data_IF_364728566022
#
_entry.id   IF_364728566022
#
_cell.length_a   1.000
_cell.length_b   1.000
_cell.length_c   1.000
_cell.angle_alpha   90.00
_cell.angle_beta   90.00
_cell.angle_gamma   90.00
#
_symmetry.space_group_name_H-M   'P 1'
#
loop_
_entity.id
_entity.type
_entity.pdbx_description
1 polymer ?
#
# COMPACT_ATOMS: atom_id res chain seq x y z
N UNK A 1 1.14 -41.15 23.25
CA UNK A 1 1.49 -40.14 21.51
C UNK A 1 -0.32 -40.82 21.36
N UNK A 2 -0.87 -39.76 20.33
CA UNK A 2 -2.40 -39.83 20.35
C UNK A 2 -2.71 -39.75 18.69
N UNK A 3 -3.48 -40.68 18.37
CA UNK A 3 -3.96 -40.54 16.67
C UNK A 3 -4.52 -39.35 16.85
N UNK A 4 -4.36 -38.93 15.60
CA UNK A 4 -4.52 -37.18 15.02
C UNK A 4 -4.26 -37.15 13.13
N UNK A 5 -5.01 -36.40 13.39
CA UNK A 5 -4.66 -35.96 11.46
C UNK A 5 -3.34 -34.81 11.27
N UNK A 6 -2.59 -35.52 10.58
CA UNK A 6 -1.56 -34.56 10.09
C UNK A 6 -1.06 -34.96 8.38
N UNK A 7 -0.30 -33.67 8.08
CA UNK A 7 -0.35 -33.85 6.56
C UNK A 7 0.67 -34.73 6.18
N UNK A 8 0.67 -35.17 5.33
CA UNK A 8 2.09 -36.22 4.14
C UNK A 8 2.12 -35.18 2.95
N UNK A 9 3.44 -34.87 2.73
CA UNK A 9 3.84 -34.26 1.97
C UNK A 9 4.63 -35.53 0.67
N UNK A 10 3.68 -35.97 -0.74
CA UNK A 10 4.97 -36.08 -1.78
C UNK A 10 5.67 -35.88 -2.61
N UNK A 11 7.30 -36.56 -1.75
CA UNK A 11 8.13 -35.42 -1.92
C UNK A 11 7.99 -35.57 -3.87
N UNK A 12 8.09 -37.29 -4.86
CA UNK A 12 8.21 -37.05 -5.87
C UNK A 12 7.09 -36.18 -6.63
N UNK A 13 5.88 -35.76 -6.54
CA UNK A 13 4.66 -34.78 -6.70
C UNK A 13 5.42 -33.29 -6.70
N UNK A 14 6.16 -33.29 -5.18
CA UNK A 14 6.42 -32.07 -4.64
C UNK A 14 7.38 -30.90 -6.41
N UNK A 15 6.79 -29.74 -6.61
CA UNK A 15 7.57 -29.39 -7.35
C UNK A 15 8.05 -28.01 -6.88
N UNK A 16 8.35 -27.89 -5.62
CA UNK A 16 9.14 -27.16 -4.62
C UNK A 16 8.57 -25.73 -4.67
N UNK A 17 7.16 -25.35 -5.21
CA UNK A 17 6.73 -23.86 -5.59
C UNK A 17 6.54 -23.00 -3.92
N UNK A 18 6.80 -23.63 -2.68
CA UNK A 18 6.67 -22.95 -2.01
C UNK A 18 5.26 -22.61 -1.46
N UNK A 19 4.32 -22.70 -2.29
CA UNK A 19 2.80 -21.94 -1.83
C UNK A 19 2.67 -22.71 -0.61
N UNK A 20 2.62 -23.46 -0.42
CA UNK A 20 2.04 -24.19 1.22
C UNK A 20 2.70 -23.97 2.09
N UNK A 21 4.08 -23.22 2.44
CA UNK A 21 4.63 -22.69 3.22
C UNK A 21 3.59 -21.42 3.86
N UNK A 22 3.14 -20.26 2.47
CA UNK A 22 2.73 -19.12 2.67
C UNK A 22 0.84 -19.80 3.42
N UNK A 23 1.06 -20.49 3.27
CA UNK A 23 -0.64 -20.92 3.68
C UNK A 23 -0.82 -21.63 4.87
N UNK A 24 0.41 -22.22 5.80
CA UNK A 24 0.58 -22.63 7.04
C UNK A 24 0.40 -21.68 8.13
N UNK A 25 -0.39 -21.47 8.55
CA UNK A 25 -0.69 -20.38 9.60
C UNK A 25 0.61 -20.79 10.94
N UNK A 26 0.78 -22.38 11.24
CA UNK A 26 1.71 -22.84 12.23
C UNK A 26 3.28 -22.78 11.52
N UNK A 27 3.58 -22.37 10.66
CA UNK A 27 4.80 -22.56 10.51
C UNK A 27 5.04 -23.64 10.39
N UNK A 28 4.69 -24.61 9.82
CA UNK A 28 5.10 -26.15 10.00
C UNK A 28 5.53 -26.61 9.04
N UNK A 29 5.69 -26.19 7.82
CA UNK A 29 5.99 -26.24 6.43
C UNK A 29 7.40 -25.75 5.91
N UNK A 30 8.94 -26.21 5.65
CA UNK A 30 9.58 -25.15 5.17
C UNK A 30 10.38 -25.72 3.93
N UNK A 31 10.77 -25.22 2.93
CA UNK A 31 11.27 -25.85 1.95
C UNK A 31 12.67 -26.06 2.30
N UNK A 32 12.84 -27.52 2.15
CA UNK A 32 14.51 -28.27 2.48
C UNK A 32 14.49 -28.94 1.08
N UNK A 33 15.88 -28.36 0.50
CA UNK A 33 16.64 -29.15 -0.22
C UNK A 33 15.89 -28.68 -1.75
N UNK A 34 14.72 -27.44 -1.87
CA UNK A 34 13.97 -27.16 -3.05
C UNK A 34 12.76 -28.02 -3.17
N UNK A 35 11.99 -28.92 -1.75
CA UNK A 35 11.26 -28.94 -1.78
C UNK A 35 10.41 -29.25 -0.34
N UNK A 36 8.77 -29.17 -0.29
CA UNK A 36 8.40 -28.84 0.62
C UNK A 36 7.77 -30.23 2.00
N UNK A 37 9.04 -29.89 3.17
CA UNK A 37 9.18 -30.74 4.11
C UNK A 37 8.46 -30.21 5.76
N UNK A 38 7.44 -31.15 6.08
CA UNK A 38 6.95 -30.95 7.35
C UNK A 38 7.60 -30.88 8.18
N UNK A 39 8.45 -30.14 9.13
CA UNK A 39 9.51 -29.87 10.02
C UNK A 39 9.26 -30.99 11.36
N UNK A 40 7.57 -30.62 11.55
CA UNK A 40 7.50 -31.71 13.10
C UNK A 40 5.88 -31.68 12.91
N UNK A 41 5.51 -33.64 12.96
CA UNK A 41 4.05 -33.13 13.21
C UNK A 41 3.47 -32.74 14.17
N UNK A 42 4.53 -32.44 14.92
CA UNK A 42 3.62 -31.59 16.28
C UNK A 42 3.50 -30.02 16.37
N UNK A 43 4.02 -29.91 14.95
CA UNK A 43 3.65 -28.16 14.50
C UNK A 43 2.58 -28.11 13.75
N UNK A 44 2.08 -29.14 12.85
CA UNK A 44 1.15 -29.55 12.36
C UNK A 44 -0.26 -29.58 13.19
N UNK A 45 -0.65 -28.50 12.82
CA UNK A 45 -2.71 -28.97 13.72
C UNK A 45 -3.57 -29.75 13.05
N UNK A 46 -3.35 -30.38 11.64
CA UNK A 46 -4.49 -31.16 10.91
C UNK A 46 -5.15 -30.49 10.51
N UNK A 47 -5.30 -28.85 10.15
CA UNK A 47 -6.04 -28.39 9.64
C UNK A 47 -6.36 -28.52 8.04
N UNK A 48 -5.48 -28.99 7.57
CA UNK A 48 -5.34 -28.89 5.85
C UNK A 48 -5.34 -27.84 5.12
N UNK A 49 -5.05 -26.32 5.52
CA UNK A 49 -4.70 -25.23 4.86
C UNK A 49 -4.25 -25.10 3.73
N UNK A 50 -3.04 -26.13 3.57
CA UNK A 50 -2.16 -26.34 2.78
C UNK A 50 -3.08 -26.78 1.18
N UNK A 51 -3.74 -28.09 1.47
CA UNK A 51 -4.15 -28.99 0.56
C UNK A 51 -4.41 -27.85 -0.98
N UNK A 52 -5.17 -26.94 -0.44
CA UNK A 52 -5.52 -26.55 -1.50
C UNK A 52 -4.99 -25.24 -2.30
N UNK A 53 -3.39 -25.04 -1.72
CA UNK A 53 -2.69 -24.26 -2.61
C UNK A 53 -1.53 -25.28 -3.00
N UNK A 54 -1.36 -26.59 -2.85
CA UNK A 54 -1.02 -27.05 -3.59
C UNK A 54 -1.19 -27.58 -4.76
N UNK A 55 -0.62 -27.12 -6.22
CA UNK A 55 -1.11 -27.28 -7.66
C UNK A 55 -0.97 -28.35 -8.36
N UNK A 56 -0.39 -29.35 -7.68
CA UNK A 56 0.19 -30.56 -7.86
C UNK A 56 -0.49 -31.55 -7.18
N UNK A 57 -1.03 -31.40 -5.98
CA UNK A 57 -1.98 -32.27 -5.39
C UNK A 57 -1.09 -33.08 -4.50
N UNK A 58 0.35 -32.60 -4.14
CA UNK A 58 1.60 -33.43 -3.59
C UNK A 58 0.58 -33.98 -2.01
N UNK A 59 -0.30 -32.70 -1.50
CA UNK A 59 -0.22 -33.10 -0.11
C UNK A 59 -1.56 -34.01 0.68
N UNK A 60 -1.69 -34.56 1.17
CA UNK A 60 -2.75 -35.62 2.03
C UNK A 60 -2.57 -35.24 3.37
N UNK A 61 -3.93 -35.45 3.79
CA UNK A 61 -4.22 -35.42 5.43
C UNK A 61 -4.46 -36.68 5.41
N UNK A 62 -3.55 -37.45 6.80
CA UNK A 62 -3.38 -38.80 7.07
C UNK A 62 -3.59 -38.45 8.53
N UNK A 63 -4.24 -40.00 9.18
CA UNK A 63 -4.42 -40.12 10.35
C UNK A 63 -2.98 -40.90 10.63
N UNK A 64 -2.61 -40.84 11.66
CA UNK A 64 -1.35 -41.57 12.54
C UNK A 64 -1.13 -41.73 13.79
N UNK A 65 -0.37 -41.97 14.28
CA UNK A 65 0.26 -42.24 16.16
C UNK A 65 1.19 -41.54 15.83
N UNK A 66 1.39 -40.35 16.35
CA UNK A 66 1.70 -38.94 16.94
C UNK A 66 1.87 -38.20 18.36
N UNK A 67 2.76 -37.13 18.20
CA UNK A 67 3.15 -36.00 19.58
C UNK A 67 1.88 -35.98 19.16
N UNK A 68 1.24 -35.05 20.53
CA UNK A 68 0.24 -33.91 20.67
C UNK A 68 1.04 -32.73 19.55
N UNK A 69 -0.24 -31.97 18.93
CA UNK A 69 0.23 -30.99 18.76
C UNK A 69 0.60 -29.70 19.91
N UNK A 70 1.50 -28.99 19.16
CA UNK A 70 2.15 -27.82 20.66
C UNK A 70 1.26 -26.49 20.22
N UNK A 71 0.20 -26.37 21.46
CA UNK A 71 -0.71 -25.04 21.77
C UNK A 71 0.02 -24.04 21.77
N UNK A 72 1.60 -23.90 22.18
CA UNK A 72 2.66 -22.53 21.89
C UNK A 72 2.52 -22.36 20.08
N UNK A 73 2.13 -22.92 19.35
CA UNK A 73 2.75 -22.82 18.30
C UNK A 73 1.39 -21.94 17.55
N UNK A 74 0.44 -22.25 18.17
CA UNK A 74 -0.70 -21.19 17.10
C UNK A 74 -0.83 -20.19 16.78
N UNK A 75 -0.52 -20.12 15.55
CA UNK A 75 -1.25 -18.74 14.73
C UNK A 75 0.40 -18.58 14.49
N UNK A 76 2.06 -19.18 14.74
CA UNK A 76 3.11 -19.06 14.85
C UNK A 76 3.66 -18.09 14.06
N UNK A 77 3.32 -18.29 12.45
CA UNK A 77 3.41 -17.76 11.44
C UNK A 77 3.15 -16.24 11.22
N UNK A 78 1.61 -15.85 11.56
CA UNK A 78 0.59 -14.81 11.49
C UNK A 78 1.41 -13.81 13.24
N UNK A 79 2.17 -14.22 13.90
CA UNK A 79 2.79 -13.98 14.96
C UNK A 79 4.34 -13.58 14.43
N UNK A 80 5.41 -14.00 13.70
CA UNK A 80 6.18 -13.93 12.99
C UNK A 80 5.84 -12.49 11.87
N UNK A 81 4.86 -11.98 11.72
CA UNK A 81 4.67 -11.42 10.04
C UNK A 81 4.44 -10.19 11.14
N UNK A 82 4.45 -9.67 12.61
CA UNK A 82 4.14 -9.00 12.67
C UNK A 82 5.65 -7.87 12.39
N UNK A 83 6.86 -8.30 12.35
CA UNK A 83 7.76 -7.81 11.82
C UNK A 83 7.92 -7.28 10.63
N UNK A 84 7.66 -5.65 10.37
CA UNK A 84 8.25 -4.42 10.04
C UNK A 84 6.90 -3.60 9.98
N UNK A 85 6.90 -2.78 11.20
CA UNK A 85 6.12 -1.63 11.29
C UNK A 85 7.24 -0.20 10.76
N UNK A 86 7.12 -0.11 9.24
CA UNK A 86 7.42 1.37 8.87
C UNK A 86 6.72 2.28 9.95
N UNK A 87 7.71 3.02 10.10
CA UNK A 87 7.03 4.08 10.75
C UNK A 87 5.67 5.22 10.91
N UNK A 88 5.44 5.24 9.34
CA UNK A 88 4.25 5.44 8.79
C UNK A 88 3.04 4.57 8.51
N UNK A 89 3.10 3.14 9.24
CA UNK A 89 2.07 2.24 9.57
C UNK A 89 1.79 2.59 11.29
N UNK A 90 2.50 3.06 11.86
CA UNK A 90 2.49 2.88 13.15
C UNK A 90 1.33 3.81 13.90
N UNK A 91 0.39 2.96 14.41
CA UNK A 91 -1.01 4.38 15.11
C UNK A 91 -0.50 4.91 16.11
N UNK A 92 -0.65 6.06 16.25
CA UNK A 92 -0.66 7.35 16.53
C UNK A 92 -1.57 7.97 17.13
N UNK A 93 -1.74 8.31 18.32
CA UNK A 93 -2.89 9.54 18.74
C UNK A 93 -2.05 10.53 18.87
N UNK A 94 -2.85 11.84 18.25
CA UNK A 94 -2.36 12.88 18.03
C UNK A 94 -3.22 13.58 19.33
N UNK A 95 -2.17 14.32 20.43
CA UNK A 95 -2.71 15.44 21.06
C UNK A 95 -3.99 16.15 20.70
N UNK A 96 -4.94 16.49 21.16
CA UNK A 96 -5.57 17.33 21.35
C UNK A 96 -5.05 18.61 21.64
N UNK A 97 -4.81 19.44 20.26
CA UNK A 97 -4.23 21.05 20.56
C UNK A 97 -4.82 21.93 21.11
N UNK A 98 -4.99 22.20 22.41
CA UNK A 98 -5.74 23.32 23.09
C UNK A 98 -5.70 24.46 22.50
N UNK A 99 -5.71 24.97 20.72
CA UNK A 99 -6.14 25.70 20.52
C UNK A 99 -7.46 26.39 20.55
N UNK A 100 -6.78 27.61 21.29
CA UNK A 100 -7.70 28.46 21.66
C UNK A 100 -8.94 29.16 20.66
N UNK A 101 -10.16 29.04 20.55
CA UNK A 101 -10.78 29.59 19.54
C UNK A 101 -10.15 30.58 18.57
N UNK A 102 -9.63 30.53 17.63
CA UNK A 102 -9.36 32.20 17.11
C UNK A 102 -11.13 32.21 16.46
N UNK A 103 -11.26 33.68 16.51
CA UNK A 103 -12.28 34.22 15.89
C UNK A 103 -12.72 33.60 14.52
N UNK A 104 -13.40 32.43 14.39
CA UNK A 104 -13.95 32.07 13.23
C UNK A 104 -14.93 33.03 12.12
N UNK A 105 -14.14 33.22 11.14
CA UNK A 105 -15.34 33.93 10.12
C UNK A 105 -16.56 33.19 9.63
N UNK A 106 -17.63 32.97 10.18
CA UNK A 106 -18.89 32.32 10.19
C UNK A 106 -19.43 31.97 8.56
N UNK A 107 -18.66 32.94 7.93
CA UNK A 107 -18.69 32.37 6.17
C UNK A 107 -18.85 31.45 5.70
N UNK A 108 -19.91 30.71 5.00
CA UNK A 108 -19.50 29.02 4.45
C UNK A 108 -18.21 29.48 3.69
N UNK A 109 -17.38 28.19 3.59
CA UNK A 109 -15.95 28.04 3.00
C UNK A 109 -16.51 27.07 2.05
N UNK A 110 -16.37 28.10 0.23
CA UNK A 110 -16.78 27.14 -0.75
C UNK A 110 -15.75 26.90 -1.52
N UNK A 111 -15.75 25.44 -1.82
CA UNK A 111 -14.85 23.97 -2.42
C UNK A 111 -14.29 24.86 -3.73
N UNK A 112 -13.01 24.87 -3.63
CA UNK A 112 -11.98 25.06 -4.79
C UNK A 112 -11.58 24.20 -5.59
N UNK A 113 -12.36 22.89 -5.72
CA UNK A 113 -12.31 22.07 -6.58
C UNK A 113 -12.62 22.01 -8.02
N UNK A 114 -12.22 22.27 -9.01
CA UNK A 114 -12.65 22.61 -10.68
C UNK A 114 -12.52 21.49 -11.31
N UNK A 115 -12.59 20.36 -11.27
CA UNK A 115 -12.97 19.19 -11.79
C UNK A 115 -13.19 17.82 -10.81
N UNK A 116 -13.75 16.87 -12.05
CA UNK A 116 -13.51 15.54 -11.42
C UNK A 116 -13.25 14.35 -12.38
N UNK A 117 -12.98 13.15 -12.63
CA UNK A 117 -12.73 12.92 -10.90
C UNK A 117 -11.30 13.07 -10.76
N UNK A 118 -10.80 12.86 -9.45
CA UNK A 118 -9.39 13.40 -8.71
C UNK A 118 -8.77 12.40 -8.80
N UNK A 119 -9.27 10.95 -8.96
CA UNK A 119 -8.46 9.94 -8.58
C UNK A 119 -7.32 9.83 -9.41
N UNK A 120 -6.00 9.63 -9.28
CA UNK A 120 -4.89 9.67 -10.46
C UNK A 120 -5.42 8.24 -11.21
N UNK A 121 -6.02 7.21 -10.56
CA UNK A 121 -6.22 5.87 -11.62
C UNK A 121 -7.67 6.86 -12.91
N UNK A 122 -8.38 7.22 -12.11
CA UNK A 122 -9.55 7.67 -12.95
C UNK A 122 -9.73 8.92 -13.75
N UNK A 123 -8.18 9.76 -13.42
CA UNK A 123 -8.40 10.96 -14.31
C UNK A 123 -7.94 10.57 -15.95
N UNK A 124 -8.85 10.94 -16.74
CA UNK A 124 -8.97 10.65 -18.54
C UNK A 124 -7.39 11.66 -18.59
N UNK A 125 -5.95 11.47 -19.47
CA UNK A 125 -5.23 12.01 -20.16
C UNK A 125 -5.53 13.26 -20.83
N UNK A 126 -6.64 12.64 -21.37
CA UNK A 126 -6.79 13.52 -23.04
C UNK A 126 -8.51 14.87 -22.11
N UNK A 127 -8.52 14.95 -20.63
CA UNK A 127 -9.04 15.79 -20.09
C UNK A 127 -9.22 17.01 -20.53
N UNK A 128 -9.85 18.28 -21.44
CA UNK A 128 -10.21 19.64 -21.54
C UNK A 128 -9.22 20.37 -20.86
N UNK A 129 -9.76 19.78 -19.45
CA UNK A 129 -9.19 20.90 -17.98
C UNK A 129 -7.71 20.71 -17.95
N UNK A 130 -7.40 19.94 -18.22
CA UNK A 130 -5.35 19.49 -18.10
C UNK A 130 -4.97 20.37 -18.81
N UNK A 131 -5.27 21.29 -20.32
CA UNK A 131 -4.61 21.86 -21.05
C UNK A 131 -4.53 23.32 -20.41
N UNK A 132 -3.06 23.46 -20.76
CA UNK A 132 -2.79 25.14 -19.47
C UNK A 132 -2.85 24.69 -18.40
N UNK A 133 -2.70 23.94 -17.45
CA UNK A 133 -3.17 23.65 -16.21
C UNK A 133 -2.19 23.88 -15.02
N UNK A 134 -2.72 24.56 -13.94
CA UNK A 134 -1.58 24.35 -12.99
C UNK A 134 -1.92 23.00 -11.81
N UNK A 135 -1.14 22.29 -12.03
CA UNK A 135 -1.48 20.66 -11.95
C UNK A 135 -0.87 20.60 -10.66
N UNK A 136 -1.80 20.22 -9.75
CA UNK A 136 -1.58 19.77 -8.12
C UNK A 136 -1.57 18.61 -8.56
N UNK A 137 -0.83 17.83 -7.79
CA UNK A 137 -0.59 16.58 -7.40
C UNK A 137 -0.35 16.21 -5.66
N UNK A 138 -1.17 15.55 -5.32
CA UNK A 138 -1.34 15.18 -3.75
C UNK A 138 -1.62 13.76 -3.15
N UNK A 139 -0.76 13.51 -2.25
CA UNK A 139 -1.34 12.28 -1.32
C UNK A 139 -2.41 12.23 -0.52
N UNK A 140 -3.40 11.10 -0.82
CA UNK A 140 -4.46 11.16 -0.50
C UNK A 140 -4.79 11.50 1.29
N UNK A 141 -3.50 11.47 1.96
CA UNK A 141 -3.45 11.72 3.21
C UNK A 141 -3.71 13.31 3.49
N UNK A 142 -3.11 13.98 2.74
CA UNK A 142 -2.65 15.52 2.76
C UNK A 142 -3.74 16.57 2.95
N UNK A 143 -5.11 16.29 2.71
CA UNK A 143 -6.40 17.29 2.87
C UNK A 143 -6.66 16.48 3.88
N UNK A 144 -6.99 15.54 4.77
CA UNK A 144 -7.24 15.01 5.28
C UNK A 144 -6.55 15.66 6.99
N UNK A 145 -5.13 15.89 6.37
CA UNK A 145 -4.27 16.27 7.81
C UNK A 145 -3.78 17.40 7.90
N UNK A 146 -4.03 18.55 6.50
CA UNK A 146 -3.91 19.89 6.73
C UNK A 146 -5.29 20.69 6.28
N UNK A 147 -5.55 20.94 7.22
CA UNK A 147 -7.21 21.92 7.61
C UNK A 147 -7.50 22.59 6.44
N UNK A 148 -6.66 23.61 6.01
CA UNK A 148 -6.47 24.62 4.95
C UNK A 148 -6.28 24.28 3.62
N UNK A 149 -6.74 22.93 3.27
CA UNK A 149 -6.16 22.20 2.02
C UNK A 149 -6.35 22.81 0.32
N UNK A 150 -7.91 23.23 0.66
CA UNK A 150 -8.98 23.78 -0.51
C UNK A 150 -8.23 25.09 -0.69
N UNK A 151 -7.81 26.12 0.32
CA UNK A 151 -7.75 27.11 -0.07
C UNK A 151 -6.09 27.58 -0.36
N UNK A 152 -5.38 26.64 0.35
CA UNK A 152 -3.91 26.98 0.50
C UNK A 152 -3.19 26.25 -0.68
N UNK A 153 -3.71 25.11 -1.30
CA UNK A 153 -3.01 23.98 -2.50
C UNK A 153 -3.98 24.36 -3.54
N UNK A 154 -5.71 23.55 -3.37
CA UNK A 154 -6.33 23.49 -4.73
C UNK A 154 -6.88 24.79 -5.36
N UNK A 155 -6.82 25.87 -4.82
CA UNK A 155 -7.17 27.50 -5.71
C UNK A 155 -6.84 27.56 -6.88
N UNK A 156 -7.04 27.35 -7.65
CA UNK A 156 -6.79 27.74 -9.40
C UNK A 156 -5.84 27.18 -9.81
N UNK A 157 -6.23 25.54 -9.65
CA UNK A 157 -5.13 24.40 -9.76
C UNK A 157 -6.15 23.13 -10.18
N UNK A 158 -6.00 22.13 -10.99
CA UNK A 158 -6.56 20.66 -11.30
C UNK A 158 -6.03 20.06 -10.06
N UNK A 159 -6.52 19.23 -9.58
CA UNK A 159 -6.29 18.71 -8.10
C UNK A 159 -6.29 17.23 -8.85
N UNK A 160 -5.39 16.41 -8.78
CA UNK A 160 -4.84 14.65 -8.74
C UNK A 160 -4.35 14.18 -7.29
N UNK A 161 -5.15 13.09 -6.97
CA UNK A 161 -4.49 12.21 -5.60
C UNK A 161 -3.97 11.59 -5.87
N UNK A 162 -3.73 10.61 -4.95
CA UNK A 162 -3.50 8.65 -5.24
C UNK A 162 -2.22 8.76 -4.26
N UNK A 163 -2.44 7.22 -3.77
CA UNK A 163 -1.43 6.68 -2.82
C UNK A 163 -0.28 5.86 -3.22
N UNK A 164 1.23 6.39 -2.94
CA UNK A 164 2.30 5.39 -3.90
C UNK A 164 2.15 3.66 -2.87
N UNK A 165 1.71 4.06 -1.72
CA UNK A 165 1.91 2.71 -0.73
C UNK A 165 0.69 1.84 -1.53
N UNK A 166 -0.73 2.10 -1.68
CA UNK A 166 -1.73 1.53 -1.76
C UNK A 166 -1.93 1.16 -3.66
N UNK A 167 -1.57 2.09 -4.64
CA UNK A 167 -1.96 2.34 -5.40
C UNK A 167 -0.90 1.52 -6.30
N UNK A 168 -0.91 1.32 -7.42
CA UNK A 168 0.50 0.52 -8.67
C UNK A 168 1.21 2.01 -9.07
N UNK A 169 2.30 2.12 -8.93
CA UNK A 169 3.04 3.84 -9.09
C UNK A 169 3.37 3.49 -10.70
N UNK A 170 3.56 2.69 -11.07
CA UNK A 170 3.92 2.15 -12.58
C UNK A 170 2.67 2.49 -13.11
N UNK A 171 1.16 1.69 -12.62
CA UNK A 171 -0.06 2.47 -14.08
C UNK A 171 -0.10 4.30 -13.54
N UNK A 172 0.66 4.67 -12.45
CA UNK A 172 0.24 6.04 -12.50
C UNK A 172 1.34 7.12 -13.37
N UNK A 173 2.53 6.18 -12.97
CA UNK A 173 3.57 7.21 -14.01
C UNK A 173 3.24 6.77 -15.75
N UNK A 174 3.08 6.08 -16.06
CA UNK A 174 2.20 6.00 -17.55
C UNK A 174 1.42 7.31 -17.39
N UNK A 175 0.54 7.09 -16.67
CA UNK A 175 -0.50 8.00 -16.69
C UNK A 175 0.09 9.30 -17.04
N UNK A 176 1.12 9.76 -15.57
CA UNK A 176 1.32 11.18 -15.50
C UNK A 176 2.29 11.54 -16.74
N UNK A 177 2.90 10.58 -17.20
CA UNK A 177 3.91 10.63 -18.99
C UNK A 177 2.28 11.04 -19.66
N UNK A 178 1.89 10.50 -19.77
CA UNK A 178 0.41 10.70 -21.16
C UNK A 178 -0.27 12.24 -20.97
N UNK A 179 0.11 12.30 -19.55
CA UNK A 179 -0.86 13.74 -19.56
C UNK A 179 0.24 14.94 -19.43
N UNK A 180 1.34 14.83 -19.20
CA UNK A 180 2.37 15.85 -19.76
C UNK A 180 2.84 15.70 -21.47
N UNK A 181 2.33 14.30 -22.36
CA UNK A 181 2.82 14.66 -23.77
C UNK A 181 1.82 15.24 -23.89
N UNK A 182 0.61 14.95 -24.03
CA UNK A 182 -0.73 15.45 -24.24
C UNK A 182 -1.34 16.57 -23.86
N UNK A 183 -0.58 17.30 -23.08
CA UNK A 183 -1.36 18.58 -22.72
C UNK A 183 0.00 19.33 -22.12
N UNK A 184 -0.11 20.90 -22.86
CA UNK A 184 0.64 21.80 -22.14
C UNK A 184 1.01 22.17 -20.63
N UNK A 185 1.44 21.61 -19.33
CA UNK A 185 0.73 21.89 -18.39
C UNK A 185 1.93 22.87 -17.11
N UNK A 186 1.20 23.99 -17.20
CA UNK A 186 2.01 25.22 -16.79
C UNK A 186 2.77 25.52 -15.40
N UNK A 187 2.26 24.73 -14.72
CA UNK A 187 3.25 24.23 -13.10
C UNK A 187 2.91 22.76 -12.66
N UNK A 188 3.94 22.23 -11.82
CA UNK A 188 3.67 21.21 -10.82
C UNK A 188 3.53 21.16 -9.87
N UNK A 189 2.72 21.24 -8.88
CA UNK A 189 2.65 21.27 -7.58
C UNK A 189 2.90 19.46 -6.49
N UNK A 190 4.04 19.08 -6.32
CA UNK A 190 3.14 17.73 -5.69
C UNK A 190 2.98 18.52 -4.16
N UNK A 191 2.01 17.77 -3.46
CA UNK A 191 1.84 17.96 -2.07
C UNK A 191 2.01 16.97 -1.28
N UNK A 192 2.92 16.29 -0.43
CA UNK A 192 3.27 14.92 0.16
C UNK A 192 3.12 15.17 1.44
N UNK A 193 3.10 13.65 2.21
CA UNK A 193 3.49 13.43 3.79
C UNK A 193 4.54 13.31 3.69
N UNK A 194 5.29 13.69 5.45
CA UNK A 194 6.72 13.20 5.40
C UNK A 194 7.12 12.14 5.87
N UNK A 195 5.98 11.31 5.78
CA UNK A 195 6.24 9.52 5.74
C UNK A 195 7.17 9.33 4.47
N UNK A 196 7.61 7.97 5.01
CA UNK A 196 8.77 7.83 4.06
C UNK A 196 7.70 7.17 2.58
N UNK A 197 6.77 6.80 2.82
CA UNK A 197 5.48 6.25 1.75
C UNK A 197 5.62 6.87 0.50
N UNK A 198 5.31 8.32 1.37
CA UNK A 198 4.90 9.48 0.22
C UNK A 198 5.86 9.93 -0.54
N UNK A 199 7.27 9.75 -0.19
CA UNK A 199 8.10 9.77 -1.35
C UNK A 199 8.52 9.05 -2.48
N UNK A 200 7.35 8.02 -2.71
CA UNK A 200 7.37 7.27 -4.04
C UNK A 200 6.40 8.11 -5.36
N UNK A 201 5.94 9.31 -4.51
CA UNK A 201 4.67 10.31 -5.14
C UNK A 201 5.78 11.15 -5.91
N UNK A 202 6.81 11.47 -5.13
CA UNK A 202 7.66 12.59 -5.35
C UNK A 202 8.43 11.77 -7.17
N UNK A 203 8.52 10.66 -6.77
CA UNK A 203 9.49 10.12 -8.13
C UNK A 203 9.11 9.37 -9.03
N UNK A 204 7.20 9.28 -8.94
CA UNK A 204 6.87 9.07 -10.15
C UNK A 204 6.24 9.81 -10.78
N UNK A 205 6.31 11.25 -10.18
CA UNK A 205 5.97 12.32 -10.82
C UNK A 205 7.08 12.83 -11.76
N UNK A 206 8.29 13.04 -11.04
CA UNK A 206 9.39 13.54 -11.39
C UNK A 206 10.05 12.85 -12.67
N UNK A 207 9.39 11.12 -12.54
CA UNK A 207 10.31 10.47 -13.68
C UNK A 207 9.08 10.69 -14.73
N UNK A 208 8.11 10.90 -14.62
CA UNK A 208 6.77 10.75 -16.14
C UNK A 208 7.29 12.62 -16.47
N UNK A 209 7.92 13.24 -16.01
CA UNK A 209 8.07 14.51 -16.56
C UNK A 209 9.14 14.61 -17.15
N UNK A 210 10.47 13.30 -16.53
CA UNK A 210 11.21 13.29 -17.14
C UNK A 210 11.66 12.55 -18.50
N UNK A 211 10.21 11.60 -18.68
CA UNK A 211 9.88 10.59 -19.59
C UNK A 211 9.30 11.13 -20.64
N UNK A 212 8.14 12.03 -20.18
CA UNK A 212 7.31 13.21 -21.22
C UNK A 212 8.36 14.09 -21.78
N UNK A 213 9.40 14.28 -21.69
CA UNK A 213 10.48 15.63 -22.01
C UNK A 213 9.64 16.81 -21.99
N UNK A 214 8.69 16.92 -20.81
CA UNK A 214 8.33 18.43 -20.42
C UNK A 214 9.46 19.15 -19.64
N UNK A 215 9.27 19.95 -20.12
CA UNK A 215 9.83 21.22 -19.69
C UNK A 215 8.96 22.15 -18.50
N UNK A 216 8.69 21.52 -17.26
CA UNK A 216 7.34 22.70 -16.46
C UNK A 216 8.59 22.56 -15.03
N UNK A 217 7.89 24.02 -14.66
CA UNK A 217 7.91 24.26 -12.90
C UNK A 217 7.34 23.49 -12.20
N UNK A 218 8.64 23.01 -11.41
CA UNK A 218 8.32 22.21 -10.38
C UNK A 218 8.26 22.22 -8.98
N UNK A 219 7.30 22.22 -7.85
CA UNK A 219 7.50 22.46 -6.59
C UNK A 219 6.71 21.25 -5.77
N UNK A 220 7.67 21.16 -4.49
CA UNK A 220 7.36 20.25 -3.67
C UNK A 220 6.94 20.80 -2.50
N UNK A 221 6.18 20.17 -1.84
CA UNK A 221 5.45 20.61 -0.20
C UNK A 221 5.09 18.98 0.54
N UNK A 222 5.96 19.38 1.96
CA UNK A 222 6.22 18.21 2.55
C UNK A 222 4.46 18.41 4.01
N UNK A 223 3.88 18.00 4.22
CA UNK A 223 3.29 17.75 5.33
C UNK A 223 3.18 16.79 6.23
N UNK A 224 3.62 17.11 7.76
CA UNK A 224 3.82 16.32 8.35
C UNK A 224 2.36 15.43 9.62
N UNK A 225 2.36 14.57 10.07
CA UNK A 225 1.65 14.06 10.01
C UNK A 225 0.71 14.57 11.49
N UNK A 226 1.00 15.54 11.86
CA UNK A 226 0.45 17.00 12.87
C UNK A 226 -0.46 17.57 12.41
N UNK A 227 -0.06 18.09 10.61
CA UNK A 227 -0.45 19.15 9.61
C UNK A 227 -0.37 20.39 9.57
N UNK A 228 1.17 20.10 10.06
CA UNK A 228 1.92 21.21 9.62
C UNK A 228 3.13 21.37 8.47
N UNK A 229 2.96 22.31 7.63
CA UNK A 229 3.88 22.17 6.45
C UNK A 229 5.84 22.54 6.93
N UNK A 230 6.47 21.52 6.25
CA UNK A 230 8.00 21.49 6.79
C UNK A 230 8.87 22.06 5.59
#
# INVERSE_FOLDING_TARGET
MTKRQVIEIDQDLCIGCGLCTKACHQGAIQLVDGKAKLMSDSYCDGLGMCLPNCPVDAIKLIEKETSAFDESRKDFALKQTTRTSCAGSQPKTLASLSVKPKPQTTQPINSELRQWPVQLHLVNPNAPYLQGANLLIAADCTSYAYGDFHHKFMRGKVTIIGCPKLDDTSAYREKLTQIFMQNDIASVTVVRMSVPCCGGMTRVVQDAIKQSGAIVPYAEVTISAEGEIL
#
